data_IF_158218838641
#
_entry.id   IF_158218838641
#
_cell.length_a   1.000
_cell.length_b   1.000
_cell.length_c   1.000
_cell.angle_alpha   90.00
_cell.angle_beta   90.00
_cell.angle_gamma   90.00
#
_symmetry.space_group_name_H-M   'P 1'
#
loop_
_entity.id
_entity.type
_entity.pdbx_description
1 polymer ?
#
# COMPACT_ATOMS: atom_id res chain seq x y z
N UNK A 1 -7.76 11.39 -5.08
CA UNK A 1 -6.12 12.23 -4.53
C UNK A 1 -5.11 10.81 -4.47
N UNK A 2 -4.52 11.46 -5.38
CA UNK A 2 -2.87 9.99 -5.06
C UNK A 2 -2.06 10.45 -3.79
N UNK A 3 -1.73 8.90 -3.21
CA UNK A 3 -1.08 9.37 -2.46
C UNK A 3 0.21 9.43 -2.10
N UNK A 4 1.06 9.54 -3.36
CA UNK A 4 2.35 9.34 -3.37
C UNK A 4 2.27 10.97 -3.84
N UNK A 5 1.63 11.82 -3.66
CA UNK A 5 1.73 13.41 -4.35
C UNK A 5 1.05 14.08 -3.83
N UNK A 6 0.27 14.12 -2.45
CA UNK A 6 -0.81 15.05 -1.84
C UNK A 6 -0.36 16.52 -2.10
N UNK A 7 -1.54 17.36 -2.61
CA UNK A 7 -1.47 18.88 -2.31
C UNK A 7 -1.71 19.58 -1.04
N UNK A 8 -1.83 18.72 -0.58
CA UNK A 8 -1.35 19.30 1.01
C UNK A 8 -0.46 20.14 1.49
N UNK A 9 -0.16 21.45 2.29
CA UNK A 9 1.11 22.02 2.72
C UNK A 9 1.90 21.20 3.88
N UNK A 10 3.49 21.11 3.98
CA UNK A 10 3.77 20.31 5.26
C UNK A 10 2.99 20.71 6.26
N UNK A 11 3.10 19.54 7.39
CA UNK A 11 2.79 20.24 8.47
C UNK A 11 0.85 20.30 8.94
N UNK A 12 -0.01 20.08 8.12
CA UNK A 12 -1.06 20.24 7.71
C UNK A 12 -1.92 19.67 9.12
N UNK A 13 -1.94 18.30 8.64
CA UNK A 13 -2.51 17.45 10.16
C UNK A 13 -2.06 17.13 10.97
N UNK A 14 -2.79 17.06 12.26
CA UNK A 14 -2.47 16.32 13.60
C UNK A 14 -2.23 14.96 13.84
N UNK A 15 -3.35 14.09 12.16
CA UNK A 15 -3.21 12.78 13.21
C UNK A 15 -2.95 12.21 10.95
N UNK A 16 -2.41 11.22 10.56
CA UNK A 16 -1.97 10.72 9.54
C UNK A 16 -2.42 9.06 9.70
N UNK A 17 -3.66 8.62 8.83
CA UNK A 17 -3.73 7.16 8.86
C UNK A 17 -4.07 6.75 7.76
N UNK A 18 -2.96 5.66 7.54
CA UNK A 18 -2.78 4.75 6.41
C UNK A 18 -2.58 3.34 6.83
N UNK A 19 -4.20 2.81 5.71
CA UNK A 19 -4.98 1.71 6.01
C UNK A 19 -4.44 0.69 4.78
N UNK A 20 -3.74 -0.68 5.06
CA UNK A 20 -3.64 -1.27 4.27
C UNK A 20 -2.66 -0.95 2.87
N UNK A 21 -1.87 0.44 3.11
CA UNK A 21 -1.56 1.02 1.76
C UNK A 21 -0.40 0.45 1.21
N UNK A 22 0.74 0.44 2.14
CA UNK A 22 1.92 -0.25 1.94
C UNK A 22 2.36 -1.43 1.06
N UNK A 23 1.68 -2.46 1.29
CA UNK A 23 2.08 -3.41 0.32
C UNK A 23 0.73 -3.30 -1.04
N UNK A 24 0.23 -2.41 -1.50
CA UNK A 24 -0.71 -1.98 -2.38
C UNK A 24 -0.06 -1.37 -3.11
N UNK A 25 0.06 -0.58 -3.13
CA UNK A 25 1.26 0.79 -3.52
C UNK A 25 2.76 0.74 -4.10
N UNK A 26 2.74 1.35 -5.16
CA UNK A 26 4.60 0.95 -5.60
C UNK A 26 5.54 1.27 -4.57
N UNK A 27 6.37 0.69 -4.79
CA UNK A 27 7.87 1.25 -4.02
C UNK A 27 7.61 0.53 -2.35
N UNK A 28 6.63 -0.02 -2.28
CA UNK A 28 6.36 -0.41 -1.01
C UNK A 28 5.51 0.78 -0.37
N UNK A 29 4.46 1.16 -1.08
CA UNK A 29 4.29 2.33 -0.34
C UNK A 29 5.26 3.21 0.34
N UNK A 30 6.81 3.29 0.22
CA UNK A 30 7.58 4.52 0.32
C UNK A 30 7.08 5.99 0.59
N UNK A 31 6.84 5.95 -0.71
CA UNK A 31 6.25 7.67 -1.20
C UNK A 31 5.08 8.01 -0.24
N UNK A 32 4.21 7.79 -0.42
CA UNK A 32 3.19 7.37 0.33
C UNK A 32 3.39 7.86 1.57
N UNK A 33 4.19 7.46 2.01
CA UNK A 33 4.49 6.90 3.88
C UNK A 33 5.02 8.51 3.90
N UNK A 34 6.22 9.19 3.01
CA UNK A 34 7.25 10.05 2.76
C UNK A 34 6.12 11.72 2.75
N UNK A 35 5.47 11.23 1.65
CA UNK A 35 3.96 12.54 1.89
C UNK A 35 3.10 12.62 3.28
N UNK A 36 2.99 11.17 4.08
CA UNK A 36 2.00 11.16 5.41
C UNK A 36 3.18 12.26 6.48
N UNK A 37 4.53 11.97 6.11
CA UNK A 37 5.23 12.29 6.84
C UNK A 37 5.37 14.17 7.06
N UNK A 38 5.39 14.25 5.51
CA UNK A 38 5.69 16.00 5.08
C UNK A 38 4.37 16.30 5.51
N UNK A 39 3.30 15.96 5.31
CA UNK A 39 1.70 16.80 6.10
C UNK A 39 1.39 16.68 7.18
N UNK A 40 2.28 15.84 7.62
CA UNK A 40 2.04 15.57 9.33
C UNK A 40 3.07 16.79 10.29
N UNK A 41 2.36 17.40 11.15
CA UNK A 41 3.21 18.61 11.67
C UNK A 41 3.93 17.62 12.78
N UNK A 42 5.09 18.84 13.22
CA UNK A 42 5.83 18.23 14.64
C UNK A 42 4.51 17.37 15.62
N UNK A 43 5.11 16.35 16.01
CA UNK A 43 4.35 16.05 17.33
C UNK A 43 2.82 15.26 16.83
N UNK A 44 2.62 15.30 15.50
CA UNK A 44 1.49 14.51 14.91
C UNK A 44 1.75 12.90 15.08
N UNK A 45 0.35 12.45 14.96
CA UNK A 45 0.70 10.96 15.15
C UNK A 45 0.17 10.20 13.35
N UNK A 46 1.27 9.83 13.29
CA UNK A 46 0.81 8.57 11.92
C UNK A 46 0.72 7.21 12.57
N UNK A 47 -0.30 6.78 11.86
CA UNK A 47 -1.06 5.52 12.14
C UNK A 47 -0.98 4.50 10.97
N UNK A 48 -0.42 3.43 10.83
CA UNK A 48 -0.52 2.27 9.41
C UNK A 48 -0.75 0.76 9.93
N UNK A 49 -1.04 0.09 9.11
CA UNK A 49 -1.36 -1.30 9.40
C UNK A 49 -1.04 -1.90 7.76
N UNK A 50 -0.46 -3.04 7.82
CA UNK A 50 -0.97 -3.85 6.66
C UNK A 50 -1.09 -5.79 7.48
N UNK A 51 -0.55 -6.35 6.51
CA UNK A 51 -0.76 -8.01 6.63
C UNK A 51 0.46 -8.23 6.49
N UNK A 52 0.91 -8.60 7.15
CA UNK A 52 2.39 -10.03 7.65
C UNK A 52 1.79 -10.91 6.96
N UNK A 53 1.19 -11.60 6.33
CA UNK A 53 0.72 -12.64 5.96
C UNK A 53 -0.83 -12.83 5.63
N UNK A 54 -0.80 -13.16 4.28
CA UNK A 54 -2.38 -13.22 3.68
C UNK A 54 -2.73 -14.71 3.30
N UNK A 55 -3.38 -15.68 3.76
CA UNK A 55 -3.54 -17.08 3.79
C UNK A 55 -4.55 -17.13 2.78
N UNK A 56 -5.31 -16.30 1.95
CA UNK A 56 -6.30 -16.47 0.97
C UNK A 56 -5.50 -15.77 -0.32
N UNK A 57 -4.17 -15.43 -0.49
CA UNK A 57 -2.76 -15.43 -1.66
C UNK A 57 -3.49 -17.14 -2.73
N UNK A 58 -2.56 -17.68 -2.22
CA UNK A 58 -2.56 -19.19 -2.73
C UNK A 58 -3.78 -19.61 -3.39
N UNK A 59 -5.04 -19.92 -2.21
CA UNK A 59 -5.96 -19.97 -3.45
C UNK A 59 -6.29 -19.58 -4.24
N UNK A 60 -6.16 -18.03 -4.17
CA UNK A 60 -6.86 -16.78 -5.31
C UNK A 60 -5.70 -17.11 -6.70
N UNK A 61 -4.02 -17.38 -6.20
CA UNK A 61 -3.52 -17.67 -7.09
C UNK A 61 -3.74 -19.14 -7.75
N UNK A 62 -3.72 -20.19 -7.30
CA UNK A 62 -4.43 -21.59 -7.61
C UNK A 62 -5.90 -21.34 -8.48
N UNK A 63 -6.77 -20.37 -8.18
CA UNK A 63 -7.88 -20.29 -9.02
C UNK A 63 -7.67 -19.53 -9.98
N UNK A 64 -6.92 -18.49 -10.10
CA UNK A 64 -6.03 -17.63 -11.52
C UNK A 64 -5.51 -18.60 -12.20
N UNK A 65 -4.80 -19.58 -11.85
CA UNK A 65 -4.01 -20.63 -12.75
C UNK A 65 -4.86 -21.45 -13.25
N UNK A 66 -6.11 -21.62 -13.02
CA UNK A 66 -7.15 -22.47 -13.50
C UNK A 66 -8.31 -21.87 -14.48
N UNK A 67 -8.35 -20.89 -14.15
CA UNK A 67 -9.58 -19.79 -15.12
C UNK A 67 -9.14 -19.01 -15.54
N UNK A 68 -7.88 -18.46 -15.70
CA UNK A 68 -7.69 -17.36 -16.50
C UNK A 68 -6.77 -18.47 -17.79
N UNK A 69 -6.23 -17.25 -18.77
CA UNK A 69 -5.08 -17.60 -19.90
C UNK A 69 -3.69 -17.88 -19.45
N UNK A 70 -3.27 -18.12 -20.12
CA UNK A 70 -1.50 -18.49 -19.79
C UNK A 70 -0.96 -17.72 -19.44
N UNK A 71 -0.90 -16.30 -19.93
CA UNK A 71 -0.75 -15.06 -19.81
C UNK A 71 -0.65 -14.13 -18.97
N UNK A 72 -2.12 -14.35 -18.70
CA UNK A 72 -2.76 -13.54 -17.37
C UNK A 72 -1.49 -13.28 -16.33
N UNK A 73 -1.11 -12.26 -15.91
CA UNK A 73 -0.13 -12.05 -14.28
C UNK A 73 -1.45 -12.91 -13.03
N UNK A 74 -0.70 -13.04 -12.37
CA UNK A 74 -1.37 -13.78 -10.84
C UNK A 74 -1.26 -12.43 -10.13
N UNK A 75 -2.37 -12.80 -9.13
CA UNK A 75 -2.25 -12.11 -7.91
C UNK A 75 -0.95 -12.15 -7.17
N UNK A 76 -0.40 -10.72 -6.90
CA UNK A 76 1.14 -10.46 -6.44
C UNK A 76 1.85 -11.68 -7.33
N UNK A 77 2.41 -11.58 -8.34
CA UNK A 77 3.27 -12.27 -9.12
C UNK A 77 4.09 -11.15 -9.30
N UNK A 78 5.13 -11.30 -8.84
CA UNK A 78 7.00 -10.57 -8.81
C UNK A 78 6.26 -9.40 -8.07
N UNK A 79 5.64 -9.55 -7.06
CA UNK A 79 5.55 -8.57 -5.39
C UNK A 79 6.63 -9.58 -4.15
N UNK A 80 6.86 -10.60 -4.69
CA UNK A 80 7.49 -11.26 -3.81
C UNK A 80 9.17 -10.31 -3.08
N UNK A 81 9.26 -9.75 -2.23
CA UNK A 81 9.76 -9.70 -1.06
C UNK A 81 11.29 -9.89 -1.27
#
# INVERSE_FOLDING_TARGET
>A
MDATVLSFPAGTFTHSIGNALLFVLSNDGIDALKEMYRTLRPVGIAAVNSWAYMPNMEPIQVAAKTTRLARTPLPRQGMEK
#
